data_IF_258816423625
#
_entry.id   IF_258816423625
#
_cell.length_a   1.000
_cell.length_b   1.000
_cell.length_c   1.000
_cell.angle_alpha   90.00
_cell.angle_beta   90.00
_cell.angle_gamma   90.00
#
_symmetry.space_group_name_H-M   'P 1'
#
loop_
_entity.id
_entity.type
_entity.pdbx_description
1 polymer ?
#
# COMPACT_ATOMS: atom_id res chain seq x y z
N UNK A 1 -26.09 -33.93 -29.85
CA UNK A 1 -25.18 -33.01 -28.62
C UNK A 1 -23.80 -33.74 -28.18
N UNK A 2 -23.25 -33.37 -27.34
CA UNK A 2 -22.46 -33.48 -26.85
C UNK A 2 -22.95 -34.00 -24.94
N UNK A 3 -22.65 -34.98 -24.12
CA UNK A 3 -23.26 -35.53 -23.36
C UNK A 3 -22.56 -34.35 -21.88
N UNK A 4 -21.92 -33.57 -22.41
CA UNK A 4 -20.71 -33.09 -21.25
C UNK A 4 -21.84 -32.06 -21.01
N UNK A 5 -22.10 -31.44 -20.02
CA UNK A 5 -23.14 -30.17 -19.36
C UNK A 5 -22.18 -29.16 -20.14
N UNK A 6 -23.00 -28.11 -20.30
CA UNK A 6 -22.33 -26.70 -21.23
C UNK A 6 -21.62 -26.24 -19.67
N UNK A 7 -20.40 -25.81 -19.99
CA UNK A 7 -19.49 -24.76 -18.84
C UNK A 7 -20.50 -23.73 -18.68
N UNK A 8 -20.68 -23.21 -17.83
CA UNK A 8 -20.83 -21.72 -17.14
C UNK A 8 -19.59 -20.70 -17.03
N UNK A 9 -19.04 -19.97 -17.19
CA UNK A 9 -18.03 -19.54 -17.03
C UNK A 9 -18.27 -18.70 -15.83
N UNK A 10 -17.33 -18.11 -15.13
CA UNK A 10 -17.11 -17.10 -14.01
C UNK A 10 -18.06 -16.21 -13.83
N UNK A 11 -19.04 -15.73 -13.18
CA UNK A 11 -19.39 -14.56 -12.83
C UNK A 11 -19.80 -14.14 -11.76
N UNK A 12 -19.49 -12.99 -11.24
CA UNK A 12 -19.55 -12.24 -10.27
C UNK A 12 -19.35 -10.76 -10.04
N UNK A 13 -20.86 -9.94 -10.34
CA UNK A 13 -20.79 -8.76 -10.70
C UNK A 13 -21.65 -8.33 -9.48
N UNK A 14 -22.12 -7.00 -9.58
CA UNK A 14 -22.87 -6.05 -9.21
C UNK A 14 -24.08 -6.22 -7.65
N UNK A 15 -25.32 -6.86 -7.50
CA UNK A 15 -24.92 -7.05 -5.37
C UNK A 15 -24.45 -8.27 -5.22
N UNK A 16 -24.16 -9.14 -6.30
CA UNK A 16 -24.06 -10.63 -5.59
C UNK A 16 -22.57 -10.48 -5.62
N UNK A 17 -21.24 -9.39 -6.01
CA UNK A 17 -20.04 -9.16 -5.98
C UNK A 17 -20.27 -8.47 -4.64
N UNK A 18 -21.03 -7.56 -4.37
CA UNK A 18 -20.96 -6.89 -3.27
C UNK A 18 -21.51 -7.85 -1.45
N UNK A 19 -22.39 -8.80 -1.93
CA UNK A 19 -22.68 -9.21 -0.73
C UNK A 19 -21.15 -10.23 -0.63
N UNK A 20 -20.82 -10.78 -1.45
CA UNK A 20 -19.67 -11.82 -1.68
C UNK A 20 -18.50 -11.01 -0.92
N UNK A 21 -18.41 -9.83 -0.97
CA UNK A 21 -16.89 -8.69 -0.45
C UNK A 21 -17.63 -8.55 1.45
N UNK A 22 -18.79 -8.02 1.53
CA UNK A 22 -18.57 -8.53 2.71
C UNK A 22 -18.76 -9.11 3.56
N UNK A 23 -19.24 -10.64 2.79
CA UNK A 23 -19.33 -11.76 3.86
C UNK A 23 -17.66 -11.87 4.14
N UNK A 24 -17.02 -11.65 3.07
CA UNK A 24 -15.28 -12.08 3.09
C UNK A 24 -15.06 -10.80 4.74
N UNK A 25 -15.20 -9.57 4.18
CA UNK A 25 -14.64 -8.66 5.39
C UNK A 25 -15.19 -8.54 7.15
N UNK A 26 -16.36 -9.47 6.75
CA UNK A 26 -17.17 -9.16 8.33
C UNK A 26 -17.05 -10.09 9.10
N UNK A 27 -15.82 -11.02 9.40
CA UNK A 27 -14.96 -11.95 9.77
C UNK A 27 -14.41 -10.85 11.16
N UNK A 28 -14.52 -11.28 12.13
CA UNK A 28 -14.18 -10.23 13.64
C UNK A 28 -13.13 -10.09 13.76
N UNK A 29 -11.89 -10.81 12.87
CA UNK A 29 -10.69 -10.32 12.54
C UNK A 29 -10.47 -8.75 12.19
N UNK A 30 -11.54 -8.77 11.17
CA UNK A 30 -11.61 -7.41 9.80
C UNK A 30 -11.99 -6.30 10.61
N UNK A 31 -13.08 -6.21 11.61
CA UNK A 31 -13.78 -5.28 12.49
C UNK A 31 -12.60 -4.00 12.74
N UNK A 32 -13.53 -2.60 13.05
CA UNK A 32 -12.45 -1.58 13.12
C UNK A 32 -11.57 -1.86 14.75
N UNK A 33 -10.41 -1.76 14.75
CA UNK A 33 -9.65 -1.68 16.26
C UNK A 33 -10.19 0.04 17.09
N UNK A 34 -10.32 -0.75 18.31
CA UNK A 34 -10.40 -0.17 19.41
C UNK A 34 -8.79 0.67 19.56
N UNK A 35 -8.07 1.10 19.24
CA UNK A 35 -6.55 1.55 18.78
C UNK A 35 -6.20 1.97 17.80
N UNK A 36 -5.14 2.66 17.43
CA UNK A 36 -4.63 3.19 16.31
C UNK A 36 -3.59 1.67 15.75
N UNK A 37 -3.64 1.08 16.90
CA UNK A 37 -2.31 -0.12 16.71
C UNK A 37 -3.01 -0.95 16.67
N UNK A 38 -2.74 -2.27 16.30
CA UNK A 38 -2.29 -4.05 16.56
C UNK A 38 -1.09 -4.24 17.25
N UNK A 39 -1.60 -4.53 18.26
CA UNK A 39 -0.78 -5.09 19.32
C UNK A 39 -0.31 -6.52 19.44
N UNK A 40 0.92 -6.74 18.58
CA UNK A 40 1.22 -8.16 17.75
C UNK A 40 0.49 -9.07 17.99
N UNK A 41 -0.36 -8.56 16.91
CA UNK A 41 -1.33 -9.77 16.50
C UNK A 41 -1.46 -8.99 15.10
N UNK A 42 -0.75 -10.75 14.03
CA UNK A 42 -0.34 -10.60 12.58
C UNK A 42 -2.05 -11.19 11.91
N UNK A 43 -2.97 -11.22 12.66
CA UNK A 43 -4.00 -11.77 12.54
C UNK A 43 -5.56 -11.16 12.04
N UNK A 44 -5.14 -9.60 12.76
CA UNK A 44 -6.29 -8.93 12.75
C UNK A 44 -5.78 -7.54 11.52
N UNK A 45 -6.69 -7.69 10.47
CA UNK A 45 -6.45 -6.23 9.58
C UNK A 45 -7.65 -5.29 9.68
N UNK A 46 -7.54 -4.05 9.94
CA UNK A 46 -9.06 -3.20 9.78
C UNK A 46 -9.50 -2.92 8.19
N UNK A 47 -10.72 -3.39 8.02
CA UNK A 47 -11.00 -3.22 6.55
C UNK A 47 -12.29 -2.31 6.96
N UNK A 48 -12.59 -2.26 7.55
CA UNK A 48 -13.75 -0.84 7.77
C UNK A 48 -15.32 -1.82 7.08
N UNK A 49 -16.02 -3.02 7.63
CA UNK A 49 -16.97 -3.58 6.69
C UNK A 49 -17.97 -2.68 6.52
N UNK A 50 -18.48 -2.26 7.71
CA UNK A 50 -19.33 -1.11 7.41
C UNK A 50 -19.51 -0.19 5.85
N UNK A 51 -18.44 0.16 5.50
CA UNK A 51 -18.82 1.25 4.71
C UNK A 51 -18.81 -0.22 3.20
N UNK A 52 -18.37 -1.06 2.88
CA UNK A 52 -18.36 -2.04 1.83
C UNK A 52 -19.73 -2.30 0.98
N UNK A 53 -20.55 -2.29 1.78
CA UNK A 53 -22.16 -2.35 1.32
C UNK A 53 -22.49 -0.85 0.17
N UNK A 54 -21.83 -0.16 0.68
CA UNK A 54 -21.92 1.48 0.10
C UNK A 54 -20.73 1.57 -1.47
N UNK A 55 -19.83 0.93 -1.52
CA UNK A 55 -19.08 0.87 -2.93
C UNK A 55 -19.52 0.10 -4.09
N UNK A 56 -19.18 0.66 -5.08
CA UNK A 56 -19.56 0.29 -6.45
C UNK A 56 -18.25 -0.32 -7.21
N UNK A 57 -17.97 -1.63 -7.12
CA UNK A 57 -16.90 -2.66 -7.75
C UNK A 57 -17.06 -2.76 -8.34
N UNK A 58 -17.90 -2.63 -9.76
CA UNK A 58 -18.22 -2.95 -10.96
C UNK A 58 -17.21 -1.51 -11.85
N UNK A 59 -17.71 -0.55 -11.52
CA UNK A 59 -17.18 0.93 -11.72
C UNK A 59 -15.22 1.04 -11.19
N UNK A 60 -14.63 0.48 -12.30
CA UNK A 60 -13.12 0.59 -12.08
C UNK A 60 -12.56 1.96 -12.23
N UNK A 61 -12.07 2.01 -11.82
CA UNK A 61 -11.36 3.84 -11.29
C UNK A 61 -10.06 3.91 -13.11
N UNK A 62 -10.47 5.61 -13.18
CA UNK A 62 -9.16 5.51 -13.79
C UNK A 62 -7.71 6.10 -13.29
N UNK A 63 -7.10 6.23 -13.66
CA UNK A 63 -5.77 7.10 -12.66
C UNK A 63 -5.85 8.06 -11.60
N UNK A 64 -6.84 9.11 -12.42
CA UNK A 64 -6.94 10.02 -11.22
C UNK A 64 -7.96 10.01 -10.04
N UNK A 65 -8.33 8.41 -10.15
CA UNK A 65 -9.51 8.25 -8.91
C UNK A 65 -9.02 7.14 -8.11
N UNK A 66 -7.62 6.73 -8.05
CA UNK A 66 -6.98 5.13 -7.61
C UNK A 66 -6.86 5.98 -6.76
N UNK A 67 -6.33 6.95 -5.58
CA UNK A 67 -6.64 7.18 -4.15
C UNK A 67 -7.61 7.46 -3.42
N UNK A 68 -9.08 7.66 -3.98
CA UNK A 68 -10.36 7.63 -3.47
C UNK A 68 -10.68 6.33 -2.23
N UNK A 69 -11.23 6.50 -1.78
CA UNK A 69 -11.62 5.67 -0.66
C UNK A 69 -11.80 4.43 -1.18
N UNK A 70 -12.56 3.86 -1.89
CA UNK A 70 -12.84 2.83 -2.96
C UNK A 70 -11.62 1.91 -2.83
N UNK A 71 -10.74 2.79 -3.85
CA UNK A 71 -9.72 2.11 -4.20
C UNK A 71 -8.49 1.92 -2.72
N UNK A 72 -8.22 2.62 -1.55
CA UNK A 72 -8.03 2.66 -0.40
C UNK A 72 -8.65 1.34 0.31
N UNK A 73 -9.64 0.55 0.57
CA UNK A 73 -10.98 -0.51 0.77
C UNK A 73 -10.59 -1.20 -0.02
N UNK A 74 -10.14 -1.36 -1.65
CA UNK A 74 -10.14 -2.63 -2.29
C UNK A 74 -8.55 -2.49 -2.04
N UNK A 75 -7.62 -2.03 -1.75
CA UNK A 75 -6.31 -2.11 -1.17
C UNK A 75 -5.57 -3.61 -0.06
N UNK A 76 -6.97 -2.67 0.87
CA UNK A 76 -6.72 -3.22 2.08
C UNK A 76 -7.46 -4.96 2.33
N UNK A 77 -8.36 -4.87 1.54
CA UNK A 77 -9.30 -6.45 1.49
C UNK A 77 -7.87 -6.65 0.44
N UNK A 78 -7.31 -6.68 -0.95
CA UNK A 78 -6.85 -7.29 -1.54
C UNK A 78 -5.39 -7.59 -0.79
N UNK A 79 -4.40 -6.92 -0.02
CA UNK A 79 -3.39 -7.45 0.97
C UNK A 79 -3.62 -8.40 1.88
N UNK A 80 -5.24 -8.25 2.93
CA UNK A 80 -5.60 -9.29 3.63
C UNK A 80 -5.68 -10.57 3.01
N UNK A 81 -6.32 -10.71 1.11
CA UNK A 81 -6.43 -12.01 0.62
C UNK A 81 -5.03 -12.53 0.36
N UNK A 82 -3.92 -11.92 -0.18
CA UNK A 82 -2.91 -12.42 -0.58
C UNK A 82 -1.81 -13.61 0.42
N UNK A 83 -2.15 -12.57 1.96
CA UNK A 83 -1.29 -12.64 3.34
C UNK A 83 -2.14 -14.10 3.67
N UNK A 84 -2.93 -14.72 3.38
CA UNK A 84 -3.89 -15.97 3.66
C UNK A 84 -2.95 -16.67 3.19
N UNK A 85 -1.89 -16.78 2.48
CA UNK A 85 -1.12 -17.63 1.98
C UNK A 85 0.26 -17.69 2.83
N UNK A 86 0.55 -16.27 3.54
CA UNK A 86 1.92 -16.02 4.44
C UNK A 86 1.70 -16.36 5.77
N UNK A 87 3.17 -17.02 6.51
CA UNK A 87 2.91 -17.77 7.64
C UNK A 87 3.69 -16.81 8.35
N UNK A 88 2.73 -16.11 9.68
CA UNK A 88 2.71 -15.25 10.65
C UNK A 88 2.31 -15.79 11.87
N UNK A 89 3.22 -15.54 12.69
CA UNK A 89 2.84 -15.84 14.19
C UNK A 89 3.33 -14.82 14.94
N UNK A 90 2.63 -14.33 15.98
CA UNK A 90 3.00 -12.90 16.84
C UNK A 90 4.50 -12.79 17.39
N UNK A 91 5.13 -12.10 17.74
CA UNK A 91 6.80 -11.88 18.16
C UNK A 91 6.79 -12.20 19.88
N UNK A 92 5.05 -12.04 20.33
CA UNK A 92 5.02 -12.89 21.71
C UNK A 92 4.69 -14.26 21.62
N UNK A 93 4.66 -15.09 20.58
CA UNK A 93 4.07 -16.18 20.31
C UNK A 93 2.59 -16.48 20.18
N UNK A 94 2.45 -17.62 19.71
CA UNK A 94 1.03 -17.99 19.48
C UNK A 94 -0.55 -18.14 20.68
N UNK A 95 0.26 -17.81 21.60
CA UNK A 95 -0.47 -18.31 22.99
C UNK A 95 -1.36 -17.38 23.28
N UNK A 96 -2.60 -17.55 23.26
CA UNK A 96 -3.60 -16.63 23.85
C UNK A 96 -3.93 -15.84 21.94
N UNK A 97 -3.20 -15.86 21.56
CA UNK A 97 -3.87 -15.09 19.17
C UNK A 97 -4.23 -16.79 18.82
N UNK A 98 -4.69 -17.89 19.36
CA UNK A 98 -4.66 -18.86 18.37
C UNK A 98 -6.50 -18.96 17.88
N UNK A 99 -7.19 -18.31 18.76
CA UNK A 99 -8.55 -17.53 17.96
C UNK A 99 -8.65 -17.15 16.41
N UNK A 100 -7.79 -16.16 16.84
CA UNK A 100 -7.66 -14.88 15.56
C UNK A 100 -6.73 -15.83 14.60
N UNK A 101 -5.85 -16.56 14.56
CA UNK A 101 -5.02 -17.45 13.60
C UNK A 101 -6.20 -18.64 13.20
N UNK A 102 -6.85 -19.47 13.71
CA UNK A 102 -7.90 -19.98 13.49
C UNK A 102 -8.69 -19.41 12.25
N UNK A 103 -9.26 -18.01 12.77
CA UNK A 103 -10.31 -17.00 11.96
C UNK A 103 -9.52 -16.63 10.53
N UNK A 104 -8.47 -16.41 10.87
CA UNK A 104 -7.53 -16.02 9.55
C UNK A 104 -6.71 -17.17 8.82
N UNK A 105 -6.66 -18.64 8.52
CA UNK A 105 -5.99 -19.38 8.50
C UNK A 105 -7.11 -20.22 8.21
N UNK A 106 -8.42 -20.13 8.00
CA UNK A 106 -9.81 -21.21 7.78
C UNK A 106 -9.82 -21.43 6.59
N UNK A 107 -10.84 -22.47 5.94
CA UNK A 107 -10.89 -22.67 4.53
C UNK A 107 -12.11 -21.73 4.16
N UNK A 108 -12.91 -20.89 5.11
CA UNK A 108 -14.01 -20.60 4.94
C UNK A 108 -13.16 -19.04 4.56
N UNK A 109 -12.19 -17.98 5.25
CA UNK A 109 -11.57 -16.97 4.82
C UNK A 109 -10.88 -17.07 3.78
N UNK A 110 -10.23 -18.48 3.03
CA UNK A 110 -9.29 -18.13 1.97
C UNK A 110 -10.53 -18.28 1.09
N UNK A 111 -11.50 -19.21 1.11
CA UNK A 111 -12.18 -19.11 -0.10
C UNK A 111 -13.26 -18.03 -0.61
N UNK A 112 -13.19 -17.70 0.60
CA UNK A 112 -14.23 -16.32 0.42
C UNK A 112 -13.54 -15.24 -0.32
N UNK A 113 -12.47 -15.22 -0.01
CA UNK A 113 -11.21 -13.84 -0.33
C UNK A 113 -10.60 -14.37 -1.58
N UNK A 114 -10.54 -15.84 -1.78
CA UNK A 114 -10.00 -16.25 -2.96
C UNK A 114 -11.34 -15.65 -4.31
N UNK A 115 -12.55 -16.06 -4.27
CA UNK A 115 -14.22 -16.07 -4.80
C UNK A 115 -13.79 -14.18 -5.26
N UNK A 116 -13.27 -13.45 -4.72
CA UNK A 116 -13.80 -12.12 -4.88
C UNK A 116 -12.77 -11.56 -5.56
N UNK A 117 -11.34 -12.36 -5.28
CA UNK A 117 -10.17 -11.23 -5.76
C UNK A 117 -10.06 -11.30 -7.14
N UNK A 118 -10.57 -11.98 -7.99
CA UNK A 118 -10.21 -11.16 -9.28
C UNK A 118 -11.28 -10.06 -10.32
N UNK A 119 -12.17 -9.80 -8.97
CA UNK A 119 -13.08 -8.46 -9.25
C UNK A 119 -12.22 -7.54 -8.49
N UNK A 120 -11.65 -7.75 -7.37
CA UNK A 120 -10.45 -6.61 -6.56
C UNK A 120 -9.47 -6.29 -7.59
N UNK A 121 -9.01 -7.34 -8.07
CA UNK A 121 -7.88 -7.22 -8.96
C UNK A 121 -8.22 -6.48 -10.17
N UNK A 122 -9.22 -6.73 -10.64
CA UNK A 122 -9.85 -5.70 -12.10
C UNK A 122 -10.28 -4.40 -11.53
N UNK A 123 -10.25 -4.51 -10.04
CA UNK A 123 -10.58 -3.03 -9.67
C UNK A 123 -9.44 -1.78 -9.40
N UNK A 124 -8.27 -3.08 -8.67
CA UNK A 124 -7.02 -2.25 -8.36
C UNK A 124 -5.89 -1.54 -9.22
N UNK A 125 -6.28 -2.79 -10.64
CA UNK A 125 -4.87 -2.66 -11.31
C UNK A 125 -5.96 -2.57 -12.39
N UNK A 126 -6.73 -2.25 -12.90
CA UNK A 126 -7.49 -2.29 -14.20
C UNK A 126 -6.87 -0.68 -15.03
N UNK A 127 -6.71 0.42 -14.29
CA UNK A 127 -6.40 1.49 -14.56
C UNK A 127 -5.20 1.41 -15.22
N UNK A 128 -4.27 0.39 -15.01
CA UNK A 128 -2.97 0.40 -15.80
C UNK A 128 -3.24 -0.02 -17.44
N UNK A 129 -4.38 -0.64 -17.58
CA UNK A 129 -4.41 -1.13 -18.96
C UNK A 129 -4.89 0.35 -20.23
N UNK A 130 -4.81 1.36 -19.75
CA UNK A 130 -4.68 2.84 -20.54
C UNK A 130 -3.45 3.64 -20.01
N UNK A 131 -2.39 3.05 -19.08
CA UNK A 131 -1.39 3.78 -18.57
C UNK A 131 -0.49 3.62 -19.29
N UNK A 132 -0.46 2.06 -20.04
CA UNK A 132 1.03 1.36 -20.43
C UNK A 132 0.46 0.72 -22.03
N UNK A 133 1.50 1.47 -22.53
CA UNK A 133 1.39 1.05 -24.31
C UNK A 133 2.54 0.22 -24.31
N UNK A 134 1.78 -1.42 -24.79
CA UNK A 134 3.05 -1.88 -25.16
C UNK A 134 3.24 -2.32 -26.82
N UNK A 135 2.74 -1.73 -27.17
CA UNK A 135 1.94 -1.68 -28.85
C UNK A 135 3.33 -1.88 -29.80
N UNK A 136 3.75 -2.90 -30.68
CA UNK A 136 4.61 -2.62 -31.09
C UNK A 136 5.44 -4.04 -31.38
N UNK A 137 5.99 -3.86 -32.89
CA UNK A 137 6.95 -5.15 -32.69
C UNK A 137 7.90 -5.43 -32.42
N UNK A 138 8.20 -6.33 -31.10
CA UNK A 138 9.39 -6.30 -29.92
C UNK A 138 10.23 -7.39 -30.64
N UNK A 139 11.42 -7.82 -30.56
CA UNK A 139 12.22 -8.27 -31.06
C UNK A 139 13.40 -8.32 -30.43
N UNK A 140 14.30 -9.25 -29.19
CA UNK A 140 14.93 -9.37 -28.98
C UNK A 140 15.73 -8.17 -29.28
N UNK A 141 16.44 -7.45 -30.55
CA UNK A 141 17.63 -6.37 -30.26
C UNK A 141 16.26 -5.41 -29.63
N UNK A 142 15.24 -5.27 -29.97
CA UNK A 142 14.25 -3.73 -29.28
C UNK A 142 14.23 -4.10 -28.03
N UNK A 143 14.18 -5.42 -27.23
CA UNK A 143 14.10 -5.75 -26.32
C UNK A 143 15.37 -4.68 -25.29
N UNK A 144 16.46 -5.60 -26.12
CA UNK A 144 17.67 -5.15 -25.28
C UNK A 144 18.27 -3.42 -25.31
N UNK A 145 17.61 -2.80 -26.71
CA UNK A 145 17.95 -1.08 -26.65
C UNK A 145 16.75 -0.67 -25.50
N UNK A 146 15.59 -1.08 -25.27
CA UNK A 146 14.97 -1.05 -24.51
C UNK A 146 15.74 -0.99 -22.96
N UNK A 147 15.95 -2.10 -22.62
CA UNK A 147 16.48 -2.03 -21.07
C UNK A 147 17.56 -0.89 -21.07
N UNK A 148 18.63 -1.16 -22.05
CA UNK A 148 19.90 -0.30 -22.18
C UNK A 148 19.41 0.93 -22.00
N UNK A 149 18.03 1.63 -22.23
CA UNK A 149 18.01 2.70 -22.04
C UNK A 149 17.09 3.69 -20.89
N UNK A 150 17.14 2.17 -20.20
CA UNK A 150 16.43 2.71 -18.85
C UNK A 150 17.42 3.33 -17.75
N UNK A 151 16.97 4.69 -16.86
CA UNK A 151 17.79 5.20 -16.43
C UNK A 151 18.00 4.57 -15.16
N UNK A 152 18.80 3.21 -14.46
CA UNK A 152 18.22 2.52 -13.18
C UNK A 152 19.11 3.06 -12.61
N UNK A 153 20.19 4.25 -12.58
CA UNK A 153 21.24 4.49 -12.30
C UNK A 153 20.97 5.56 -11.06
N UNK A 154 20.06 6.35 -11.40
CA UNK A 154 18.71 7.30 -10.54
C UNK A 154 20.06 8.60 -10.40
N UNK A 155 20.01 9.27 -11.27
CA UNK A 155 20.98 10.22 -11.09
C UNK A 155 21.07 10.96 -9.58
N UNK A 156 21.95 12.18 -9.19
CA UNK A 156 21.97 12.45 -8.12
C UNK A 156 20.57 13.44 -6.99
N UNK A 157 19.66 13.72 -7.85
CA UNK A 157 18.54 14.10 -7.44
C UNK A 157 17.52 13.41 -6.75
N UNK A 158 17.38 13.67 -5.62
CA UNK A 158 16.31 12.82 -4.74
C UNK A 158 14.87 13.02 -5.10
N UNK A 159 14.25 12.00 -5.25
CA UNK A 159 13.04 11.58 -5.42
C UNK A 159 11.97 12.33 -4.78
N UNK A 160 10.69 12.82 -5.51
CA UNK A 160 9.99 13.66 -4.69
C UNK A 160 9.30 13.17 -3.24
N UNK A 161 9.47 11.42 -3.16
CA UNK A 161 9.25 11.24 -1.61
C UNK A 161 10.70 11.39 -0.43
N UNK A 162 11.77 11.46 -0.79
CA UNK A 162 12.90 11.98 -0.63
C UNK A 162 12.77 13.32 0.11
N UNK A 163 12.58 14.23 -1.15
CA UNK A 163 12.45 15.51 -0.77
C UNK A 163 11.63 16.31 -0.07
N UNK A 164 9.96 15.43 0.23
CA UNK A 164 9.29 15.50 1.24
C UNK A 164 9.74 15.30 2.61
N UNK A 165 10.37 14.20 2.70
CA UNK A 165 11.32 14.00 3.92
C UNK A 165 12.18 15.02 4.72
N UNK A 166 12.98 15.21 3.94
CA UNK A 166 13.89 16.10 3.80
C UNK A 166 13.74 18.07 4.07
N UNK A 167 12.81 18.01 3.59
CA UNK A 167 12.21 19.33 3.51
C UNK A 167 10.68 19.53 4.20
N UNK A 168 10.41 18.48 5.22
CA UNK A 168 9.25 18.33 5.96
C UNK A 168 9.75 18.90 7.30
N UNK A 169 8.39 19.68 8.51
CA UNK A 169 8.44 20.12 9.36
C UNK A 169 9.00 19.96 10.56
N UNK A 170 9.12 18.07 10.61
CA UNK A 170 9.57 17.36 11.21
C UNK A 170 10.04 16.33 10.32
N UNK A 171 11.71 16.06 10.36
CA UNK A 171 12.04 14.76 9.14
C UNK A 171 11.74 13.41 9.58
N UNK A 172 12.01 13.28 11.03
CA UNK A 172 11.92 12.54 11.65
C UNK A 172 10.71 11.86 11.56
N UNK A 173 9.64 12.65 12.04
CA UNK A 173 8.03 11.55 12.06
C UNK A 173 8.01 11.61 10.25
N UNK A 174 8.11 12.05 9.25
CA UNK A 174 8.24 11.75 7.62
C UNK A 174 9.10 10.71 7.50
N UNK A 175 10.69 10.72 8.05
CA UNK A 175 11.26 9.39 7.95
C UNK A 175 10.36 7.96 9.07
N UNK A 176 9.64 8.11 9.70
CA UNK A 176 9.54 6.96 10.28
C UNK A 176 8.10 6.79 9.68
N UNK A 177 7.40 7.65 9.14
CA UNK A 177 5.87 7.85 8.30
C UNK A 177 6.10 6.86 6.98
N UNK A 178 7.64 7.39 6.16
CA UNK A 178 8.13 6.30 5.24
C UNK A 178 8.19 5.16 5.49
N UNK A 179 9.44 4.29 6.81
CA UNK A 179 9.79 3.11 6.91
C UNK A 179 8.45 2.72 7.40
N UNK A 180 7.70 2.71 7.37
CA UNK A 180 6.19 1.73 8.38
C UNK A 180 5.44 1.23 7.03
N UNK A 181 5.65 2.31 5.85
CA UNK A 181 5.04 1.78 4.59
C UNK A 181 5.83 0.47 3.96
N UNK A 182 7.00 0.48 4.18
CA UNK A 182 7.85 -0.91 4.14
C UNK A 182 7.41 -1.98 4.63
N UNK A 183 6.78 -2.03 5.32
CA UNK A 183 6.59 -3.06 6.47
C UNK A 183 6.08 -4.13 6.15
N UNK A 184 4.89 -4.27 5.47
CA UNK A 184 4.70 -5.27 4.80
C UNK A 184 5.28 -5.85 3.75
N UNK A 185 6.22 -5.34 3.05
CA UNK A 185 7.08 -5.65 2.33
C UNK A 185 8.43 -6.36 2.95
N UNK A 186 9.28 -5.55 3.31
CA UNK A 186 10.43 -5.94 3.44
C UNK A 186 10.72 -6.72 4.72
N UNK A 187 9.45 -6.70 6.21
CA UNK A 187 9.39 -7.75 6.99
C UNK A 187 8.84 -9.60 6.22
N UNK A 188 8.33 -9.05 5.35
CA UNK A 188 7.98 -10.59 4.56
C UNK A 188 9.11 -10.79 3.13
N UNK A 189 10.07 -10.11 2.89
CA UNK A 189 10.70 -9.73 2.10
C UNK A 189 10.85 -11.39 1.29
N UNK A 190 10.48 -11.04 -0.32
CA UNK A 190 10.76 -12.07 -1.35
C UNK A 190 9.52 -13.02 -1.18
N UNK A 191 8.70 -12.81 -0.08
CA UNK A 191 7.35 -13.23 -0.36
C UNK A 191 6.53 -13.84 -1.22
N UNK A 192 6.54 -12.70 -2.38
CA UNK A 192 5.60 -12.32 -3.65
C UNK A 192 6.41 -13.35 -4.49
N UNK A 193 7.96 -12.94 -4.54
CA UNK A 193 8.63 -13.70 -5.43
C UNK A 193 9.49 -14.90 -5.15
N UNK A 194 9.00 -15.71 -4.01
CA UNK A 194 9.13 -17.00 -3.88
C UNK A 194 7.54 -18.08 -4.62
N UNK A 195 7.01 -17.35 -4.92
CA UNK A 195 5.43 -17.57 -5.72
C UNK A 195 6.00 -18.28 -6.96
N UNK A 196 7.37 -17.83 -7.54
CA UNK A 196 7.27 -17.87 -9.01
C UNK A 196 8.30 -18.87 -8.85
N UNK A 197 8.63 -19.36 -8.02
CA UNK A 197 9.59 -20.81 -7.68
C UNK A 197 8.91 -22.10 -7.43
N UNK A 198 7.95 -21.82 -7.32
CA UNK A 198 6.80 -23.18 -7.15
C UNK A 198 6.67 -23.87 -8.58
N UNK A 199 6.61 -25.19 -8.89
CA UNK A 199 6.46 -25.87 -9.99
C UNK A 199 7.80 -26.35 -10.55
N UNK A 200 7.69 -26.75 -12.05
CA UNK A 200 8.80 -27.32 -13.14
C UNK A 200 8.86 -26.48 -13.91
N UNK A 201 9.82 -25.94 -14.39
CA UNK A 201 10.31 -25.47 -15.61
C UNK A 201 11.85 -24.95 -15.93
N UNK A 202 12.29 -24.40 -17.23
CA UNK A 202 13.73 -24.46 -17.14
C UNK A 202 14.40 -23.70 -16.21
N UNK A 203 15.68 -24.15 -17.01
CA UNK A 203 17.29 -23.47 -16.02
C UNK A 203 16.79 -21.84 -15.32
N UNK A 204 15.77 -20.94 -15.56
CA UNK A 204 15.22 -19.60 -15.23
C UNK A 204 14.74 -19.82 -13.93
N UNK A 205 14.01 -21.19 -13.51
CA UNK A 205 13.58 -21.23 -12.41
C UNK A 205 14.74 -21.16 -11.37
N UNK A 206 15.67 -22.17 -11.36
CA UNK A 206 16.92 -22.16 -10.23
C UNK A 206 17.62 -21.12 -10.23
N UNK A 207 17.80 -20.40 -11.66
CA UNK A 207 18.23 -18.30 -11.62
C UNK A 207 17.46 -17.58 -10.51
N UNK A 208 16.26 -17.58 -10.71
CA UNK A 208 15.24 -17.27 -9.90
C UNK A 208 15.00 -17.34 -8.32
N UNK A 209 15.27 -18.50 -7.81
CA UNK A 209 15.52 -19.37 -6.73
C UNK A 209 17.09 -18.80 -6.30
N UNK A 210 18.40 -18.00 -6.73
CA UNK A 210 19.23 -18.16 -6.37
C UNK A 210 19.02 -16.26 -5.58
N UNK A 211 17.95 -15.61 -6.61
CA UNK A 211 18.00 -14.45 -5.98
C UNK A 211 17.19 -14.41 -4.82
N UNK A 212 16.20 -15.56 -4.59
CA UNK A 212 15.46 -15.88 -3.43
C UNK A 212 16.04 -16.04 -2.29
N UNK A 213 17.01 -16.80 -2.57
CA UNK A 213 18.30 -17.40 -1.34
C UNK A 213 19.03 -16.20 -1.23
N UNK A 214 19.62 -15.27 -0.83
CA UNK A 214 20.36 -13.78 -1.19
C UNK A 214 19.18 -13.34 -0.44
N UNK A 215 17.87 -12.96 -0.46
CA UNK A 215 16.94 -12.10 0.09
C UNK A 215 16.86 -12.92 1.44
N UNK A 216 16.60 -14.51 1.34
CA UNK A 216 16.92 -15.19 2.44
C UNK A 216 17.70 -15.48 3.48
N UNK A 217 18.91 -14.34 3.20
CA UNK A 217 20.17 -14.57 3.74
C UNK A 217 20.42 -15.58 4.03
N UNK A 218 20.86 -16.75 2.68
CA UNK A 218 21.45 -17.28 2.60
C UNK A 218 20.55 -18.56 3.66
N UNK A 219 19.32 -18.37 4.05
CA UNK A 219 18.96 -19.09 4.89
C UNK A 219 18.83 -19.31 6.52
N UNK A 220 20.48 -17.88 6.93
CA UNK A 220 20.50 -18.17 8.05
C UNK A 220 19.44 -16.63 8.53
N UNK A 221 18.94 -17.09 9.72
CA UNK A 221 17.97 -15.48 10.49
C UNK A 221 18.49 -14.02 11.20
N UNK A 222 20.08 -14.37 11.06
CA UNK A 222 20.39 -12.88 11.42
C UNK A 222 20.88 -12.60 10.14
N UNK A 223 21.04 -12.63 8.73
CA UNK A 223 21.28 -11.98 7.70
C UNK A 223 20.15 -11.74 6.53
N UNK A 224 18.69 -12.52 7.35
CA UNK A 224 17.85 -13.04 6.46
C UNK A 224 17.63 -10.68 6.35
N UNK A 225 17.08 -10.27 4.90
CA UNK A 225 16.56 -8.94 4.97
C UNK A 225 16.08 -8.70 5.63
N UNK A 226 14.88 -9.43 5.71
CA UNK A 226 13.74 -8.91 6.83
C UNK A 226 14.41 -8.63 8.17
N UNK A 227 15.34 -9.45 8.44
CA UNK A 227 15.73 -9.34 10.18
C UNK A 227 16.54 -7.74 10.18
N UNK A 228 17.70 -7.60 9.19
CA UNK A 228 18.10 -6.87 9.03
C UNK A 228 16.79 -5.23 9.27
N UNK A 229 16.17 -5.20 8.37
CA UNK A 229 14.80 -4.14 8.44
C UNK A 229 14.01 -3.98 9.89
N UNK A 230 13.91 -4.96 10.98
CA UNK A 230 13.26 -5.08 12.06
C UNK A 230 14.48 -4.43 12.45
N UNK A 231 15.91 -4.22 12.41
CA UNK A 231 16.87 -3.72 13.09
C UNK A 231 16.89 -2.21 12.96
N UNK A 232 16.22 -1.71 11.63
CA UNK A 232 16.05 -0.45 10.51
C UNK A 232 14.90 0.19 12.16
N UNK A 233 13.89 -0.83 11.76
CA UNK A 233 12.18 0.24 12.79
C UNK A 233 13.17 0.01 13.80
N UNK A 234 13.60 -0.58 14.37
CA UNK A 234 13.57 -0.61 16.52
C UNK A 234 14.65 0.72 16.35
N UNK A 235 15.87 0.78 15.16
CA UNK A 235 16.71 1.85 15.62
C UNK A 235 15.97 3.27 15.64
N UNK A 236 15.21 3.42 15.10
CA UNK A 236 13.85 4.75 15.38
C UNK A 236 13.49 4.50 16.17
N UNK A 237 12.92 3.97 17.12
CA UNK A 237 11.79 3.85 18.03
C UNK A 237 10.27 2.89 17.21
N UNK A 238 10.45 2.90 16.06
CA UNK A 238 9.47 1.69 15.67
C UNK A 238 9.59 0.27 16.22
N UNK A 239 8.10 -0.18 15.76
CA UNK A 239 8.30 -1.81 16.39
C UNK A 239 8.09 -3.14 14.96
N UNK A 240 8.48 -3.97 15.58
CA UNK A 240 8.77 -4.91 14.02
C UNK A 240 7.26 -5.66 13.78
N UNK A 241 6.53 -5.90 14.65
CA UNK A 241 5.10 -6.83 14.41
C UNK A 241 4.33 -6.62 13.51
N UNK A 242 4.01 -7.54 12.70
CA UNK A 242 3.25 -7.58 11.16
C UNK A 242 1.97 -7.05 12.23
N UNK A 243 0.68 -6.39 11.89
CA UNK A 243 0.48 -5.09 11.09
C UNK A 243 0.46 -4.10 12.25
N UNK A 244 0.89 -3.41 13.08
CA UNK A 244 1.43 -3.09 13.99
C UNK A 244 0.58 -1.48 13.73
N UNK A 245 1.18 -0.91 12.26
CA UNK A 245 0.93 0.32 11.64
C UNK A 245 0.12 0.24 10.70
N UNK A 246 -1.08 -0.97 10.44
CA UNK A 246 -2.14 -0.90 9.04
C UNK A 246 -3.02 -0.05 9.01
N UNK A 247 -3.30 0.94 9.97
CA UNK A 247 -4.30 2.19 9.73
C UNK A 247 -2.94 2.89 9.09
N UNK A 248 -1.99 3.18 9.47
CA UNK A 248 -0.74 4.48 8.41
C UNK A 248 -0.53 3.67 6.96
N UNK A 249 -1.15 3.08 6.92
CA UNK A 249 -0.27 2.19 5.50
C UNK A 249 -1.22 2.93 4.13
N UNK A 250 -0.54 3.68 3.67
CA UNK A 250 -0.81 4.81 2.54
C UNK A 250 -1.98 3.29 1.55
N UNK A 251 -2.70 3.91 0.68
CA UNK A 251 -3.05 3.47 -0.42
C UNK A 251 -2.08 3.04 -1.56
N UNK A 252 -1.24 3.94 -1.67
CA UNK A 252 -0.18 3.86 -2.95
C UNK A 252 0.71 2.41 -2.26
N UNK A 253 1.02 2.36 -1.02
CA UNK A 253 2.13 1.75 -0.78
C UNK A 253 1.58 0.21 -0.56
N UNK A 254 0.16 0.21 -0.49
CA UNK A 254 -0.40 -1.18 -0.31
C UNK A 254 -0.64 -1.41 -1.81
N UNK A 255 -0.74 -0.72 -2.77
CA UNK A 255 -0.74 -1.03 -4.46
C UNK A 255 0.55 -1.28 -4.66
N UNK A 256 1.21 -0.52 -4.62
CA UNK A 256 2.70 -1.05 -4.82
C UNK A 256 2.83 -2.69 -4.30
N UNK A 257 2.73 -2.84 -3.36
CA UNK A 257 3.22 -4.59 -2.37
C UNK A 257 1.97 -5.42 -3.06
N UNK A 258 0.80 -4.89 -2.96
CA UNK A 258 -0.31 -5.74 -3.90
C UNK A 258 0.03 -6.52 -5.73
N UNK A 259 0.47 -5.72 -6.06
CA UNK A 259 0.93 -5.84 -7.11
C UNK A 259 1.88 -6.38 -7.35
N UNK A 260 3.32 -7.00 -6.54
CA UNK A 260 3.96 -8.09 -6.73
C UNK A 260 3.11 -9.38 -5.86
N UNK A 261 2.42 -9.27 -5.09
CA UNK A 261 1.54 -10.51 -5.03
C UNK A 261 0.57 -11.15 -6.09
N UNK A 262 -0.35 -9.83 -6.65
CA UNK A 262 -0.74 -9.83 -8.11
C UNK A 262 -0.34 -10.87 -9.44
N UNK A 263 1.04 -10.22 -9.55
CA UNK A 263 1.94 -11.11 -10.62
C UNK A 263 2.23 -12.53 -10.21
N UNK A 264 2.54 -12.64 -8.49
CA UNK A 264 2.99 -13.91 -8.06
C UNK A 264 2.44 -15.13 -7.94
N UNK A 265 1.21 -14.81 -8.01
CA UNK A 265 0.01 -16.01 -7.80
C UNK A 265 -0.96 -15.93 -8.99
N UNK A 266 -0.88 -15.19 -10.46
CA UNK A 266 -1.23 -15.18 -11.38
C UNK A 266 -0.40 -15.95 -12.50
N UNK A 267 0.01 -16.61 -12.52
CA UNK A 267 1.23 -17.26 -13.55
C UNK A 267 1.05 -16.97 -14.93
N UNK A 268 -0.14 -16.84 -15.54
CA UNK A 268 -0.45 -15.94 -16.82
C UNK A 268 0.55 -14.77 -16.93
N UNK A 269 0.50 -14.16 -15.77
CA UNK A 269 1.67 -12.54 -15.87
C UNK A 269 2.70 -12.57 -15.06
N UNK A 270 3.18 -14.13 -14.94
CA UNK A 270 4.79 -14.51 -14.82
C UNK A 270 5.87 -13.24 -15.60
N UNK A 271 5.92 -13.31 -17.17
CA UNK A 271 6.65 -12.40 -17.77
C UNK A 271 6.44 -10.83 -17.61
N UNK A 272 5.50 -10.66 -16.57
CA UNK A 272 5.26 -9.30 -16.61
C UNK A 272 6.19 -8.75 -15.03
N UNK A 273 6.43 -10.08 -14.13
CA UNK A 273 6.88 -10.64 -13.08
C UNK A 273 8.78 -10.50 -13.18
N UNK A 274 8.95 -11.07 -14.38
CA UNK A 274 10.11 -11.15 -15.09
C UNK A 274 10.78 -9.62 -15.43
N UNK A 275 9.65 -8.60 -16.23
CA UNK A 275 10.09 -7.70 -16.05
C UNK A 275 10.60 -6.28 -15.22
N UNK A 276 9.41 -6.64 -14.61
CA UNK A 276 9.49 -5.50 -12.77
C UNK A 276 10.80 -6.56 -12.09
N UNK A 277 11.01 -7.52 -11.93
CA UNK A 277 12.17 -7.90 -11.05
C UNK A 277 13.14 -7.38 -11.78
N UNK A 278 13.56 -7.19 -13.11
CA UNK A 278 14.90 -6.79 -13.43
C UNK A 278 14.88 -5.00 -13.19
N UNK A 279 13.59 -4.36 -13.47
CA UNK A 279 13.77 -3.48 -13.03
C UNK A 279 14.40 -2.76 -11.66
N UNK A 280 13.19 -3.69 -10.78
CA UNK A 280 13.83 -3.40 -9.33
C UNK A 280 15.12 -3.97 -8.78
N UNK A 281 15.95 -4.96 -9.27
CA UNK A 281 17.29 -5.26 -9.29
C UNK A 281 18.03 -4.19 -9.81
N UNK A 282 17.69 -3.78 -11.29
CA UNK A 282 18.75 -2.91 -11.51
C UNK A 282 18.54 -1.43 -10.96
N UNK A 283 17.15 -0.83 -10.36
CA UNK A 283 16.94 0.47 -9.18
C UNK A 283 17.54 0.16 -7.79
N UNK A 284 17.72 -1.04 -7.24
CA UNK A 284 17.58 -0.87 -6.17
C UNK A 284 18.67 -0.40 -5.17
N UNK A 285 19.95 -0.74 -6.19
CA UNK A 285 21.31 -0.36 -5.19
C UNK A 285 21.51 1.21 -5.23
N UNK A 286 20.57 1.78 -5.82
CA UNK A 286 20.69 3.04 -6.63
C UNK A 286 19.58 4.19 -4.72
N UNK A 287 18.25 3.20 -5.29
CA UNK A 287 17.35 3.19 -4.13
C UNK A 287 18.11 3.15 -2.64
N UNK A 288 18.58 2.02 -2.35
CA UNK A 288 19.20 2.12 -0.64
C UNK A 288 20.34 2.67 -1.13
N UNK A 289 21.12 3.32 -1.54
CA UNK A 289 22.39 4.12 -1.15
C UNK A 289 21.89 5.34 -0.97
N UNK A 290 20.12 5.94 -1.09
CA UNK A 290 19.75 7.30 -1.45
C UNK A 290 18.93 6.95 0.29
N UNK A 291 18.37 5.77 0.11
CA UNK A 291 17.64 5.71 1.48
C UNK A 291 18.27 5.65 2.79
N UNK A 292 19.67 5.12 2.84
CA UNK A 292 20.88 5.10 3.43
C UNK A 292 21.28 6.34 3.47
N UNK A 293 21.71 7.35 2.94
CA UNK A 293 22.09 8.86 2.57
C UNK A 293 21.19 9.72 3.80
N UNK A 294 19.51 9.43 2.93
CA UNK A 294 18.75 10.02 4.12
C UNK A 294 18.09 9.55 5.22
N UNK A 295 18.37 8.45 5.54
CA UNK A 295 18.56 7.93 6.82
C UNK A 295 19.35 8.87 8.04
N UNK A 296 20.83 8.10 7.35
CA UNK A 296 21.61 9.10 8.21
C UNK A 296 21.42 10.54 8.32
N UNK A 297 21.63 11.31 7.52
CA UNK A 297 20.84 12.56 7.14
C UNK A 297 19.84 13.18 8.02
N UNK A 298 18.76 12.01 8.71
CA UNK A 298 18.18 12.36 9.75
C UNK A 298 17.93 12.32 11.05
N UNK A 299 18.90 10.69 11.18
CA UNK A 299 18.74 10.25 12.04
C UNK A 299 20.37 10.29 12.70
N UNK A 300 20.55 10.63 12.06
CA UNK A 300 22.64 10.94 12.72
C UNK A 300 23.14 9.26 12.28
N UNK A 301 24.14 8.83 13.27
CA UNK A 301 24.49 7.73 13.56
C UNK A 301 23.57 6.81 14.51
N UNK A 302 22.41 7.23 14.75
CA UNK A 302 21.97 6.17 15.41
C UNK A 302 20.98 5.25 14.91
N UNK A 303 20.55 5.19 13.31
CA UNK A 303 19.80 4.11 12.65
C UNK A 303 20.16 3.50 12.13
N UNK A 304 20.07 2.23 12.62
CA UNK A 304 20.72 1.13 11.43
C UNK A 304 20.35 0.86 9.93
N UNK A 305 21.18 1.25 9.46
CA UNK A 305 20.72 1.44 7.75
C UNK A 305 21.52 -0.14 7.02
N UNK A 306 21.87 -0.96 7.81
CA UNK A 306 22.55 -2.66 7.42
C UNK A 306 21.11 -3.07 6.64
N UNK A 307 19.94 -2.85 6.75
CA UNK A 307 19.65 -3.23 5.09
C UNK A 307 19.71 -2.62 3.86
N UNK A 308 20.05 -1.32 3.89
CA UNK A 308 19.68 -0.97 2.69
C UNK A 308 21.72 -1.21 2.03
N UNK A 309 22.52 -0.65 2.95
CA UNK A 309 23.67 -1.39 2.58
C UNK A 309 23.94 -2.28 2.02
N UNK A 310 23.05 -3.31 2.49
CA UNK A 310 23.51 -5.22 2.24
C UNK A 310 23.43 -4.95 0.69
N UNK A 311 22.20 -4.39 -0.02
CA UNK A 311 21.45 -4.76 -1.21
C UNK A 311 22.48 -3.51 -2.19
N UNK A 312 23.46 -2.57 -1.52
CA UNK A 312 23.85 -1.87 -2.09
C UNK A 312 25.56 -3.02 -2.70
N UNK A 313 25.51 -4.15 -1.84
CA UNK A 313 26.66 -4.87 -2.00
C UNK A 313 26.09 -5.83 -2.93
N UNK A 314 25.08 -6.63 -2.63
CA UNK A 314 24.57 -8.08 -3.51
C UNK A 314 24.67 -7.30 -4.77
N UNK A 315 23.05 -6.41 -4.57
CA UNK A 315 22.26 -6.45 -5.93
C UNK A 315 22.77 -5.95 -7.07
N UNK A 316 24.10 -5.66 -7.06
CA UNK A 316 25.29 -5.02 -7.93
C UNK A 316 25.52 -6.22 -9.20
N UNK A 317 25.23 -7.26 -9.05
CA UNK A 317 24.79 -8.67 -9.71
C UNK A 317 23.75 -8.86 -10.44
N UNK A 318 22.66 -8.83 -9.37
CA UNK A 318 21.05 -9.07 -9.61
C UNK A 318 20.19 -8.35 -10.76
N UNK A 319 20.50 -7.57 -10.75
CA UNK A 319 20.11 -6.96 -12.57
C UNK A 319 20.71 -7.57 -13.49
N UNK A 320 22.22 -7.80 -13.59
CA UNK A 320 22.69 -8.37 -14.55
C UNK A 320 22.53 -10.02 -15.07
N UNK A 321 22.32 -10.46 -14.01
CA UNK A 321 21.62 -11.60 -13.19
C UNK A 321 19.77 -11.81 -14.09
N UNK A 322 18.66 -10.96 -13.99
CA UNK A 322 17.85 -11.39 -14.26
C UNK A 322 18.11 -10.98 -15.67
N UNK A 323 18.48 -10.18 -16.26
CA UNK A 323 19.05 -9.65 -17.66
C UNK A 323 19.12 -11.06 -18.21
N UNK A 324 20.37 -11.70 -18.17
CA UNK A 324 21.38 -12.79 -18.34
C UNK A 324 20.77 -14.25 -18.57
N UNK A 325 20.77 -14.36 -17.31
CA UNK A 325 20.01 -15.31 -16.81
C UNK A 325 19.07 -16.05 -16.65
N UNK A 326 17.85 -14.95 -16.75
CA UNK A 326 16.55 -15.08 -16.58
C UNK A 326 15.92 -14.74 -17.90
N UNK A 327 15.84 -13.42 -18.33
CA UNK A 327 15.10 -12.58 -19.39
C UNK A 327 15.53 -13.42 -20.74
N UNK A 328 16.77 -13.82 -21.31
CA UNK A 328 17.50 -14.00 -22.59
C UNK A 328 17.34 -15.55 -22.49
N UNK A 329 16.83 -16.71 -21.48
CA UNK A 329 16.62 -17.68 -21.36
C UNK A 329 15.54 -18.21 -21.89
N UNK A 330 14.77 -16.83 -21.23
CA UNK A 330 12.77 -17.38 -21.75
C UNK A 330 12.54 -16.92 -22.66
N UNK A 331 13.14 -15.59 -23.57
CA UNK A 331 12.84 -15.36 -24.70
C UNK A 331 13.55 -16.16 -25.78
N UNK A 332 14.62 -16.76 -25.63
CA UNK A 332 14.79 -17.85 -26.50
C UNK A 332 13.92 -19.21 -26.27
N UNK A 333 13.62 -19.70 -25.23
CA UNK A 333 12.67 -20.58 -24.77
C UNK A 333 11.13 -20.45 -25.31
N UNK A 334 11.03 -19.71 -25.53
CA UNK A 334 9.33 -19.37 -25.52
C UNK A 334 8.66 -18.59 -26.76
N UNK A 335 10.39 -17.65 -27.15
CA UNK A 335 10.08 -17.17 -28.47
C UNK A 335 9.96 -15.36 -28.04
N UNK A 336 9.45 -14.13 -29.13
CA UNK A 336 9.92 -13.21 -28.88
C UNK A 336 8.23 -12.26 -28.26
N UNK A 337 6.94 -13.53 -28.25
CA UNK A 337 5.62 -13.04 -28.11
C UNK A 337 5.59 -12.66 -27.01
N UNK A 338 6.67 -13.09 -25.58
CA UNK A 338 6.94 -12.81 -24.39
C UNK A 338 6.91 -11.75 -23.78
N UNK A 339 7.83 -10.64 -25.25
CA UNK A 339 8.67 -9.21 -24.40
C UNK A 339 7.48 -8.32 -24.13
N UNK A 340 6.57 -8.35 -25.30
CA UNK A 340 5.36 -7.04 -24.59
C UNK A 340 5.19 -7.43 -23.11
N UNK A 341 5.02 -8.56 -22.05
CA UNK A 341 4.89 -8.79 -20.96
C UNK A 341 5.97 -7.93 -20.15
N UNK A 342 7.28 -8.86 -20.64
CA UNK A 342 8.46 -8.18 -19.36
C UNK A 342 8.38 -6.64 -19.66
N UNK A 343 8.41 -5.94 -20.95
CA UNK A 343 8.04 -4.47 -21.02
C UNK A 343 6.99 -4.06 -20.44
N UNK A 344 5.90 -5.00 -20.26
CA UNK A 344 4.81 -3.70 -19.66
C UNK A 344 4.37 -4.36 -18.02
N UNK A 345 5.51 -5.43 -17.50
CA UNK A 345 6.01 -5.39 -16.55
C UNK A 345 6.60 -4.46 -15.59
N UNK A 346 7.95 -3.65 -16.31
CA UNK A 346 8.27 -2.64 -16.00
C UNK A 346 7.59 -1.64 -16.06
N UNK A 347 6.79 -1.32 -17.08
CA UNK A 347 5.98 0.42 -17.21
C UNK A 347 5.16 -0.08 -16.34
N UNK A 348 4.22 -0.50 -15.88
CA UNK A 348 3.17 -0.81 -15.00
C UNK A 348 3.62 -0.58 -13.89
N UNK A 349 5.01 -1.31 -13.26
CA UNK A 349 5.79 -0.51 -12.28
C UNK A 349 6.00 0.61 -11.81
N UNK A 350 6.58 1.04 -12.93
CA UNK A 350 7.26 2.70 -12.90
C UNK A 350 5.80 3.63 -12.58
N UNK A 351 4.71 3.14 -13.24
CA UNK A 351 3.26 4.11 -12.97
C UNK A 351 2.96 3.61 -11.23
N UNK A 352 3.33 2.57 -10.90
CA UNK A 352 3.09 2.86 -9.65
C UNK A 352 4.37 3.20 -8.37
N UNK A 353 5.31 3.26 -8.82
CA UNK A 353 6.58 4.26 -8.24
C UNK A 353 6.01 6.02 -7.91
N UNK A 354 5.43 6.46 -9.32
CA UNK A 354 5.18 7.45 -9.43
C UNK A 354 3.73 7.63 -8.55
N UNK A 355 3.03 7.07 -8.19
CA UNK A 355 1.67 7.13 -7.53
C UNK A 355 2.01 7.17 -6.31
N UNK A 356 3.13 6.45 -6.01
CA UNK A 356 3.45 6.55 -4.44
C UNK A 356 4.42 7.36 -4.19
N UNK A 357 5.12 7.86 -5.16
CA UNK A 357 5.84 9.44 -4.82
C UNK A 357 4.84 10.65 -4.61
N UNK A 358 3.77 10.57 -5.69
CA UNK A 358 2.54 11.48 -4.92
C UNK A 358 2.06 11.34 -4.14
N UNK A 359 1.56 9.98 -3.77
CA UNK A 359 0.64 10.14 -2.70
C UNK A 359 1.83 9.99 -1.25
N UNK A 360 2.51 9.60 -0.98
CA UNK A 360 3.84 9.77 0.24
C UNK A 360 3.69 11.10 0.34
N UNK A 361 4.22 12.02 -0.67
CA UNK A 361 4.36 13.05 -0.75
C UNK A 361 3.54 14.21 -0.37
N UNK A 362 2.43 14.28 -0.67
CA UNK A 362 0.95 14.62 -0.22
C UNK A 362 0.65 14.44 1.16
N UNK A 363 0.82 13.06 1.74
CA UNK A 363 0.62 12.62 3.10
C UNK A 363 1.31 13.38 4.07
N UNK A 364 2.48 13.29 3.43
CA UNK A 364 3.13 14.31 4.01
C UNK A 364 3.37 16.06 4.58
N UNK A 365 3.21 16.85 3.26
CA UNK A 365 2.53 17.83 3.14
C UNK A 365 1.32 17.99 4.10
N UNK A 366 -0.07 17.42 3.97
CA UNK A 366 -1.06 17.06 4.76
C UNK A 366 -0.61 17.32 6.40
N UNK A 367 -0.18 16.21 7.04
CA UNK A 367 0.35 15.93 8.24
C UNK A 367 1.07 16.96 8.74
N UNK A 368 2.51 18.34 7.96
CA UNK A 368 3.14 18.96 8.36
C UNK A 368 2.03 20.55 8.63
N UNK A 369 1.10 20.60 7.47
CA UNK A 369 -0.26 21.74 7.34
C UNK A 369 -0.94 21.73 8.49
N UNK A 370 -1.25 20.60 9.34
CA UNK A 370 -2.15 20.78 10.25
C UNK A 370 -2.19 21.63 11.19
N UNK A 371 -1.66 22.76 11.84
CA UNK A 371 -1.64 23.51 12.41
C UNK A 371 -2.78 24.86 11.85
N UNK A 372 -2.02 24.76 10.14
CA UNK A 372 -2.51 26.13 9.19
C UNK A 372 -3.78 25.28 8.97
N UNK A 373 -4.17 24.16 8.66
CA UNK A 373 -5.60 23.67 8.15
C UNK A 373 -6.24 23.88 9.37
N UNK A 374 -6.25 23.95 10.42
CA UNK A 374 -6.88 23.60 12.22
C UNK A 374 -7.22 25.40 12.18
N UNK A 375 -6.26 26.29 11.53
CA UNK A 375 -6.70 27.75 11.43
C UNK A 375 -8.15 28.14 10.36
N UNK A 376 -7.61 27.22 9.31
CA UNK A 376 -8.23 27.18 8.30
C UNK A 376 -9.63 27.05 7.88
N UNK A 377 -9.94 26.54 9.22
CA UNK A 377 -11.60 25.99 9.39
C UNK A 377 -12.36 26.93 9.58
N UNK A 378 -11.60 28.00 10.50
CA UNK A 378 -12.66 29.42 10.91
C UNK A 378 -12.98 30.38 9.62
N UNK A 379 -12.21 30.72 8.35
CA UNK A 379 -12.57 31.50 6.73
C UNK A 379 -13.74 30.32 6.66
N UNK A 380 -13.35 29.04 6.35
CA UNK A 380 -13.48 28.03 5.49
C UNK A 380 -15.70 28.08 6.12
N UNK A 381 -15.18 27.78 7.33
CA UNK A 381 -16.84 27.70 8.28
C UNK A 381 -17.45 28.72 7.85
N UNK A 382 -17.12 29.90 8.28
CA UNK A 382 -17.95 31.85 8.18
C UNK A 382 -18.08 31.39 6.31
N UNK A 383 -17.26 30.86 5.32
CA UNK A 383 -18.08 31.11 4.27
C UNK A 383 -18.83 29.57 3.68
N UNK A 384 -18.85 28.68 4.24
CA UNK A 384 -20.37 28.21 4.32
C UNK A 384 -21.73 28.83 5.36
N UNK A 385 -21.33 29.59 6.12
CA UNK A 385 -22.65 30.81 6.81
C UNK A 385 -22.61 31.40 5.77
N UNK A 386 -21.90 32.18 5.04
CA UNK A 386 -22.64 33.11 4.19
C UNK A 386 -23.11 32.54 2.74
N UNK A 387 -23.50 31.09 2.72
CA UNK A 387 -23.44 30.22 1.77
C UNK A 387 -22.57 29.96 0.27
N UNK A 388 -21.44 30.60 0.11
CA UNK A 388 -20.67 30.38 -0.78
C UNK A 388 -20.52 28.93 -1.56
N UNK A 389 -20.68 28.22 -0.76
CA UNK A 389 -20.71 26.97 -1.09
C UNK A 389 -21.85 26.15 -0.60
N UNK A 390 -23.17 25.42 -1.07
CA UNK A 390 -24.45 24.95 -0.25
C UNK A 390 -23.49 23.55 -0.63
N UNK A 391 -22.91 22.94 0.83
CA UNK A 391 -22.13 21.67 1.33
C UNK A 391 -23.42 20.78 2.46
N UNK A 392 -23.60 19.34 1.71
CA UNK A 392 -24.22 18.63 2.61
C UNK A 392 -23.17 18.29 3.85
N UNK A 393 -24.35 18.17 4.63
CA UNK A 393 -23.87 18.45 6.52
C UNK A 393 -24.45 17.64 6.96
N UNK A 394 -23.25 16.60 7.93
CA UNK A 394 -23.77 15.32 8.98
C UNK A 394 -23.56 15.92 9.99
N UNK A 395 -24.31 15.66 10.88
CA UNK A 395 -24.58 15.98 12.27
C UNK A 395 -24.43 14.67 13.30
N UNK A 396 -22.65 14.69 13.53
CA UNK A 396 -22.56 12.96 14.61
C UNK A 396 -22.66 13.45 15.71
N UNK A 397 -23.12 12.45 16.71
CA UNK A 397 -22.73 12.17 17.98
C UNK A 397 -22.14 10.89 18.66
N UNK A 398 -20.89 11.07 19.14
CA UNK A 398 -20.14 10.10 19.01
C UNK A 398 -19.92 9.75 20.94
N UNK A 399 -19.57 8.70 21.45
CA UNK A 399 -19.20 8.80 22.65
C UNK A 399 -17.51 8.34 23.17
N UNK A 400 -17.23 8.53 23.85
CA UNK A 400 -15.72 8.68 24.55
C UNK A 400 -15.59 7.01 24.32
N UNK A 401 -14.32 7.22 23.13
CA UNK A 401 -13.37 5.78 22.60
C UNK A 401 -14.10 5.67 21.61
N UNK A 402 -15.06 5.88 20.76
CA UNK A 402 -14.91 5.64 19.64
C UNK A 402 -14.10 6.17 18.79
N UNK A 403 -13.16 5.54 18.19
CA UNK A 403 -12.13 5.13 17.41
C UNK A 403 -12.83 5.16 16.08
N UNK A 404 -12.86 6.27 15.07
CA UNK A 404 -13.25 6.19 13.37
C UNK A 404 -11.45 5.71 12.79
N UNK A 405 -11.70 4.72 12.35
CA UNK A 405 -10.69 3.94 11.53
C UNK A 405 -10.10 4.42 10.74
N UNK A 406 -8.97 4.70 10.60
CA UNK A 406 -8.38 5.64 9.11
C UNK A 406 -8.48 5.65 7.77
N UNK A 407 -9.24 6.30 7.29
CA UNK A 407 -9.45 6.26 5.67
C UNK A 407 -9.53 7.79 5.28
N UNK A 408 -9.76 7.87 4.11
CA UNK A 408 -10.15 9.22 2.98
C UNK A 408 -11.46 9.41 2.84
N UNK A 409 -11.76 10.74 2.07
CA UNK A 409 -12.67 11.30 1.27
C UNK A 409 -12.72 12.06 0.23
N UNK A 410 -13.17 11.90 -1.04
CA UNK A 410 -13.17 11.69 -2.49
C UNK A 410 -13.12 13.24 -2.92
N UNK A 411 -13.70 14.06 -1.71
CA UNK A 411 -13.72 15.51 -2.07
C UNK A 411 -13.07 16.30 -0.63
N UNK A 412 -13.07 17.43 -0.79
CA UNK A 412 -12.54 18.15 0.86
C UNK A 412 -13.48 18.26 1.67
N UNK A 413 -13.30 18.27 3.00
CA UNK A 413 -14.21 18.01 4.13
C UNK A 413 -13.88 19.41 5.15
N UNK A 414 -15.04 19.60 5.72
CA UNK A 414 -14.68 20.70 6.86
C UNK A 414 -15.01 19.93 8.12
N UNK A 415 -14.94 19.47 9.41
CA UNK A 415 -14.45 19.33 10.65
C UNK A 415 -15.20 20.30 11.39
N UNK A 416 -15.81 20.52 11.89
CA UNK A 416 -16.54 21.44 13.05
C UNK A 416 -16.68 20.79 14.56
N UNK A 417 -16.22 20.98 15.45
CA UNK A 417 -16.88 20.61 16.88
C UNK A 417 -17.99 21.60 17.51
N UNK A 418 -18.89 20.99 17.34
CA UNK A 418 -19.87 21.84 18.31
C UNK A 418 -20.00 21.65 19.95
N UNK A 419 -19.29 20.48 20.53
CA UNK A 419 -18.98 20.48 21.83
C UNK A 419 -18.53 19.17 22.66
N UNK A 420 -17.53 19.03 23.26
CA UNK A 420 -16.73 18.00 23.40
C UNK A 420 -15.17 18.13 23.02
N UNK A 421 -14.41 17.29 22.77
CA UNK A 421 -12.90 16.95 22.31
C UNK A 421 -12.59 15.90 21.40
N UNK A 422 -11.96 16.29 20.24
CA UNK A 422 -11.80 15.21 19.80
C UNK A 422 -9.96 15.01 19.23
N UNK A 423 -9.58 14.03 19.43
CA UNK A 423 -8.29 13.52 18.97
C UNK A 423 -8.40 13.21 17.21
N UNK A 424 -8.01 14.37 16.24
CA UNK A 424 -7.99 14.32 15.08
C UNK A 424 -6.83 13.46 14.51
N UNK A 425 -6.62 12.51 13.75
CA UNK A 425 -5.48 11.92 13.79
C UNK A 425 -5.00 11.93 12.16
N UNK A 426 -3.95 12.53 11.80
CA UNK A 426 -3.40 12.79 10.50
C UNK A 426 -2.51 12.19 9.61
N UNK A 427 -1.60 11.35 10.38
CA UNK A 427 -0.75 10.16 10.32
C UNK A 427 0.05 9.98 11.59
N UNK A 428 0.94 8.96 11.12
CA UNK A 428 1.62 8.68 12.17
C UNK A 428 2.80 9.94 13.21
N UNK A 429 2.06 10.03 14.33
CA UNK A 429 2.95 11.20 15.23
C UNK A 429 2.38 12.27 14.45
N UNK A 430 1.39 12.32 14.16
CA UNK A 430 0.46 13.81 13.58
C UNK A 430 -0.96 13.51 14.13
N UNK A 431 -1.33 14.16 15.12
CA UNK A 431 -2.65 14.55 15.71
C UNK A 431 -3.04 16.18 16.01
N UNK A 432 -4.22 16.40 16.15
CA UNK A 432 -4.97 17.52 16.73
C UNK A 432 -5.80 17.76 17.66
N UNK A 433 -5.70 17.86 18.78
CA UNK A 433 -6.49 18.08 19.75
C UNK A 433 -7.66 19.02 19.17
N UNK A 434 -9.06 18.96 19.59
CA UNK A 434 -9.84 19.72 18.70
C UNK A 434 -11.07 19.66 19.71
N UNK A 435 -11.32 21.10 20.13
CA UNK A 435 -12.01 21.60 21.21
C UNK A 435 -13.63 22.42 20.49
N UNK A 436 -14.23 22.37 21.54
CA UNK A 436 -15.70 23.04 21.31
C UNK A 436 -15.66 24.35 20.30
N UNK A 437 -16.38 24.52 19.02
CA UNK A 437 -15.59 25.58 18.43
C UNK A 437 -14.56 25.78 17.34
N UNK A 438 -13.34 24.60 17.48
CA UNK A 438 -12.58 24.44 16.77
C UNK A 438 -12.97 23.47 15.30
N UNK A 439 -12.20 23.21 14.77
CA UNK A 439 -12.20 22.40 13.81
C UNK A 439 -11.07 22.55 13.26
N UNK A 440 -11.17 21.54 11.64
CA UNK A 440 -9.91 21.56 9.98
C UNK A 440 -10.49 21.26 9.03
N UNK A 441 -9.77 21.77 8.18
CA UNK A 441 -10.37 21.28 6.72
C UNK A 441 -9.34 19.99 6.64
N UNK A 442 -10.02 19.17 6.34
CA UNK A 442 -10.12 17.54 5.55
C UNK A 442 -9.28 17.71 3.96
N UNK A 443 -8.29 17.64 3.63
CA UNK A 443 -8.17 17.46 2.66
C UNK A 443 -8.70 16.11 1.65
N UNK A 444 -8.73 15.93 0.70
CA UNK A 444 -9.35 15.18 -0.37
C UNK A 444 -8.23 13.87 -0.49
N UNK A 445 -8.67 12.71 -0.18
CA UNK A 445 -7.59 11.47 -0.49
C UNK A 445 -6.43 11.33 0.43
N UNK A 446 -6.48 12.19 1.60
CA UNK A 446 -5.29 12.23 2.80
C UNK A 446 -5.77 11.65 3.88
N UNK A 447 -5.20 10.56 4.00
CA UNK A 447 -5.50 9.15 5.13
C UNK A 447 -5.49 10.52 7.03
N UNK A 448 -6.58 9.77 7.52
CA UNK A 448 -7.06 10.35 8.44
C UNK A 448 -8.01 9.39 9.48
N UNK A 449 -8.16 9.86 10.36
CA UNK A 449 -9.01 8.76 11.14
C UNK A 449 -9.32 10.20 12.66
N UNK A 450 -10.47 9.55 13.41
CA UNK A 450 -10.66 10.44 14.61
C UNK A 450 -10.73 9.47 16.07
N UNK A 451 -10.72 10.31 17.40
CA UNK A 451 -11.14 9.63 18.25
C UNK A 451 -11.89 10.04 19.50
N UNK A 452 -12.68 10.25 20.02
CA UNK A 452 -13.24 10.65 21.12
C UNK A 452 -13.10 10.73 22.54
N UNK A 453 -12.49 12.27 23.08
CA UNK A 453 -11.60 12.13 23.59
C UNK A 453 -12.38 13.01 25.40
N UNK A 454 -13.74 13.21 25.41
CA UNK A 454 -14.73 13.06 26.09
C UNK A 454 -15.51 12.57 26.31
N UNK A 455 -16.33 13.01 26.91
CA UNK A 455 -17.54 11.68 27.55
C UNK A 455 -18.24 11.35 26.39
N UNK A 456 -18.42 12.81 25.76
CA UNK A 456 -19.75 12.93 24.47
C UNK A 456 -19.07 13.61 23.61
N UNK A 457 -19.20 14.08 22.57
CA UNK A 457 -18.34 14.80 21.72
C UNK A 457 -19.37 14.75 20.62
N UNK A 458 -20.40 16.05 19.98
CA UNK A 458 -21.20 16.44 19.35
C UNK A 458 -20.43 17.53 18.02
N UNK A 459 -20.28 16.71 16.89
CA UNK A 459 -19.39 17.65 15.58
C UNK A 459 -20.13 17.66 14.39
N UNK A 460 -19.72 18.28 13.33
CA UNK A 460 -20.09 18.43 11.90
C UNK A 460 -19.51 17.57 10.71
N UNK A 461 -19.66 17.14 9.98
CA UNK A 461 -18.95 16.92 8.88
C UNK A 461 -19.91 17.48 7.46
N UNK A 462 -19.04 18.89 6.71
CA UNK A 462 -19.39 19.50 5.85
C UNK A 462 -18.62 18.85 4.83
N UNK A 463 -19.18 18.40 3.51
CA UNK A 463 -18.51 17.73 2.14
C UNK A 463 -18.43 18.91 1.33
N UNK A 464 -17.65 19.93 0.87
CA UNK A 464 -17.31 20.92 0.51
C UNK A 464 -17.01 20.81 -0.45
N UNK A 465 -16.14 19.72 -0.95
CA UNK A 465 -16.14 19.57 -2.64
C UNK A 465 -14.16 20.02 -2.97
N UNK A 466 -14.50 21.32 -2.72
CA UNK A 466 -13.12 22.50 -2.80
C UNK A 466 -13.32 23.31 -1.84
N UNK A 467 -12.13 23.38 -0.53
CA UNK A 467 -12.46 23.79 0.36
C UNK A 467 -11.93 25.65 -0.32
N UNK A 468 -11.53 25.67 -1.00
CA UNK A 468 -10.89 27.04 -1.60
C UNK A 468 -12.06 27.80 -2.19
N UNK A 469 -13.20 27.51 -2.93
CA UNK A 469 -14.09 27.99 -3.10
C UNK A 469 -15.41 28.87 -1.45
N UNK A 470 -15.17 27.83 -0.67
CA UNK A 470 -15.66 28.67 1.06
C UNK A 470 -14.44 29.93 0.62
N UNK A 471 -13.60 29.89 0.28
CA UNK A 471 -12.63 31.50 0.70
C UNK A 471 -13.21 32.54 0.19
N UNK A 472 -13.69 32.24 -1.52
CA UNK A 472 -13.27 33.11 -2.64
C UNK A 472 -15.17 33.91 -2.37
#
# INVERSE_FOLDING_TARGET
MSHVPAHVPFELSGTELRDAVVQYATAPIYHDNLDWLNHDNPYRRQLRPQVLPHLNYDKIPGRENILDYSSLAVQRLLTSIYEADLVFFPKSGLKGKEEDFRAFYSPANRALGERIRPALERYAFGFLDDEVETSGNWTAESLDAYLDSLDTSGGQERSPAEKAIAESSDPQRAARMWLVQFAPDFLSEASPMMRNVLGYYGPAQSEWFKVVIDEYGYGVHDTKHSTLFERTLESVGLESDLHRYWQYYLNSSLLLNNYFHYLGKNHELFFRYVGALYYTESSLVDFCRRADQLLRDVFGDSVDTTYFTEHVHIDQHHGRMAREKIIKPLVEAHGEGIIPEIVRGIEEYRVLLDVSDFDFSQQIAWMDDQPELKKLHDPVFEGLKQGKVDAPVAHIVEPRGELSNTHCHDGDELCHIVSGTMRFESGLGSSLTLEAGEGVVIRRNRLHGANIESDECVYEIHSVGDYRKCLS
#
